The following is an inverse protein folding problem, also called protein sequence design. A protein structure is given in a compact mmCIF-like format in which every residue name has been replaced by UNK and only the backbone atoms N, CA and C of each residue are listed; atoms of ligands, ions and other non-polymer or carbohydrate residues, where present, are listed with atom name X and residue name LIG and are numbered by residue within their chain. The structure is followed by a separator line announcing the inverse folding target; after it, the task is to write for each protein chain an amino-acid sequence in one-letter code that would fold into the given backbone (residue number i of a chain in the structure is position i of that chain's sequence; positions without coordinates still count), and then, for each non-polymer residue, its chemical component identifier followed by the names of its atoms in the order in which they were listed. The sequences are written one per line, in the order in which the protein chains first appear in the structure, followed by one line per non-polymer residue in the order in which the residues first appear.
data_IF_089568365567
#
_entry.id   IF_089568365567
#
_cell.length_a   1.000
_cell.length_b   1.000
_cell.length_c   1.000
_cell.angle_alpha   90.00
_cell.angle_beta   90.00
_cell.angle_gamma   90.00
#
_symmetry.space_group_name_H-M   'P 1'
#
loop_
_entity.id
_entity.type
_entity.pdbx_description
1 polymer ?
#
# COMPACT_ATOMS: atom_id res chain seq x y z
N UNK A 1 48.25 17.25 -12.19
CA UNK A 1 47.19 18.15 -11.82
C UNK A 1 46.04 17.65 -10.93
N UNK A 2 45.71 18.17 -9.44
CA UNK A 2 45.46 16.99 -8.41
C UNK A 2 43.96 17.91 -8.29
N UNK A 3 42.85 16.83 -8.47
CA UNK A 3 41.59 17.10 -8.45
C UNK A 3 41.58 16.74 -6.76
N UNK A 4 40.94 17.82 -6.18
CA UNK A 4 40.11 17.76 -4.86
C UNK A 4 38.95 16.91 -4.86
N UNK A 5 38.65 16.01 -3.60
CA UNK A 5 37.49 15.62 -3.24
C UNK A 5 37.12 16.42 -2.55
N UNK A 6 35.45 16.76 -3.29
CA UNK A 6 34.77 17.64 -2.52
C UNK A 6 33.41 16.77 -1.85
N UNK A 7 33.75 16.01 -0.58
CA UNK A 7 32.59 15.70 0.05
C UNK A 7 31.98 16.27 0.50
N UNK A 8 30.57 15.57 0.20
CA UNK A 8 29.11 16.75 0.40
C UNK A 8 28.45 15.67 1.66
N UNK A 9 28.53 16.44 2.78
CA UNK A 9 28.02 15.65 3.92
C UNK A 9 26.07 15.79 3.99
N UNK A 10 25.62 15.30 4.09
CA UNK A 10 24.05 15.38 3.62
C UNK A 10 23.87 14.84 5.08
N UNK A 11 24.05 15.63 6.17
CA UNK A 11 23.22 15.40 7.42
C UNK A 11 21.73 16.18 7.69
N UNK A 12 20.89 15.11 6.58
CA UNK A 12 19.43 15.34 7.17
C UNK A 12 18.77 15.32 8.34
N UNK A 13 18.76 16.47 8.75
CA UNK A 13 17.92 17.01 10.17
C UNK A 13 16.58 15.76 9.92
N UNK A 14 16.67 15.01 11.18
CA UNK A 14 15.46 13.91 11.71
C UNK A 14 14.69 15.60 12.30
N UNK A 15 13.30 15.58 11.89
CA UNK A 15 12.93 16.47 12.50
C UNK A 15 11.92 16.68 14.02
N UNK A 16 12.67 16.81 14.87
CA UNK A 16 12.19 16.85 15.99
C UNK A 16 10.81 17.56 15.89
N UNK A 17 9.83 16.91 15.98
CA UNK A 17 8.21 17.29 16.30
C UNK A 17 8.22 17.74 17.80
N UNK A 18 9.61 19.02 18.00
CA UNK A 18 9.17 19.42 19.61
C UNK A 18 7.89 20.68 19.43
N UNK A 19 6.97 19.79 20.26
CA UNK A 19 5.33 20.54 20.19
C UNK A 19 5.97 22.03 20.92
N UNK A 20 5.83 23.09 20.44
CA UNK A 20 5.68 24.46 21.01
C UNK A 20 4.91 24.42 22.13
N UNK A 21 5.59 24.52 23.53
CA UNK A 21 4.33 24.56 24.86
C UNK A 21 4.79 25.94 25.59
N UNK A 22 5.50 26.93 25.13
CA UNK A 22 5.65 27.84 25.88
C UNK A 22 5.30 29.55 25.54
N UNK A 23 4.08 29.33 25.30
CA UNK A 23 3.33 30.98 25.51
C UNK A 23 1.89 31.14 25.65
N UNK A 24 1.47 30.69 26.55
CA UNK A 24 0.37 31.28 27.15
C UNK A 24 0.03 31.09 28.81
N UNK A 25 0.66 32.08 29.37
CA UNK A 25 0.08 31.70 31.10
C UNK A 25 -1.31 31.23 31.72
N UNK A 26 -1.16 30.11 31.97
CA UNK A 26 -2.38 29.83 32.82
C UNK A 26 -1.68 28.72 33.87
N UNK A 27 -2.42 28.99 34.79
CA UNK A 27 -1.59 27.89 36.05
C UNK A 27 -1.83 26.54 36.21
N UNK A 28 -2.91 26.19 35.41
CA UNK A 28 -3.54 24.73 35.29
C UNK A 28 -2.38 23.52 35.54
N UNK A 29 -2.72 22.23 36.34
CA UNK A 29 -1.96 21.52 36.00
C UNK A 29 -0.89 20.76 35.29
N UNK A 30 0.12 20.80 35.15
CA UNK A 30 1.24 20.12 34.23
C UNK A 30 0.74 18.66 34.18
N UNK A 31 -0.45 18.55 33.38
CA UNK A 31 -0.01 17.29 32.78
C UNK A 31 0.99 16.42 32.25
N UNK A 32 2.14 16.30 32.50
CA UNK A 32 2.87 15.49 31.84
C UNK A 32 2.53 14.56 31.16
N UNK A 33 2.70 14.17 30.10
CA UNK A 33 1.87 13.26 29.67
C UNK A 33 2.58 11.76 29.66
N UNK A 34 1.83 10.97 30.66
CA UNK A 34 2.49 9.70 30.97
C UNK A 34 2.75 8.59 30.01
N UNK A 35 3.09 8.97 28.70
CA UNK A 35 3.23 7.86 27.75
C UNK A 35 4.34 7.02 28.49
N UNK A 36 3.91 5.66 27.94
CA UNK A 36 5.39 5.10 28.68
C UNK A 36 6.21 5.05 26.94
N UNK A 37 7.77 4.99 27.31
CA UNK A 37 8.31 4.39 25.71
C UNK A 37 8.25 3.51 24.79
N UNK A 38 7.40 2.67 25.92
CA UNK A 38 6.93 1.55 25.05
C UNK A 38 5.55 1.59 24.44
N UNK A 39 4.80 2.30 24.79
CA UNK A 39 3.65 2.81 24.07
C UNK A 39 3.92 3.83 22.93
N UNK A 40 5.18 4.56 23.10
CA UNK A 40 5.50 5.51 21.73
C UNK A 40 5.98 4.25 20.47
N UNK A 41 6.79 3.18 21.14
CA UNK A 41 7.57 2.42 20.16
C UNK A 41 6.36 1.56 19.67
N UNK A 42 5.39 1.29 20.41
CA UNK A 42 4.50 0.74 20.33
C UNK A 42 3.21 1.83 19.16
N UNK A 43 3.62 2.68 19.14
CA UNK A 43 2.45 3.55 17.69
C UNK A 43 3.69 3.63 16.83
N UNK A 44 4.95 4.05 17.08
CA UNK A 44 5.87 3.70 15.48
C UNK A 44 5.73 2.71 14.76
N UNK A 45 5.69 1.60 15.41
CA UNK A 45 5.60 0.39 14.77
C UNK A 45 4.27 0.37 13.91
N UNK A 46 3.33 0.49 14.64
CA UNK A 46 1.70 0.88 14.13
C UNK A 46 1.88 1.77 12.96
N UNK A 47 2.44 2.59 13.24
CA UNK A 47 2.63 4.13 11.62
C UNK A 47 3.33 3.48 10.72
N UNK A 48 4.63 3.07 11.07
CA UNK A 48 5.08 2.20 10.05
C UNK A 48 4.38 0.78 9.33
N UNK A 49 3.69 0.37 9.74
CA UNK A 49 2.75 -0.70 8.88
C UNK A 49 2.04 -0.35 8.20
N UNK A 50 1.51 0.87 8.72
CA UNK A 50 -0.08 1.75 8.06
C UNK A 50 0.64 1.99 6.31
N UNK A 51 1.94 2.81 6.81
CA UNK A 51 2.81 3.25 5.47
C UNK A 51 3.03 2.47 4.81
N UNK A 52 3.72 1.17 5.30
CA UNK A 52 3.88 0.36 4.22
C UNK A 52 2.24 -0.20 3.30
N UNK A 53 2.13 -0.87 4.49
CA UNK A 53 -0.08 -0.92 3.67
C UNK A 53 -0.57 -0.29 2.62
N UNK A 54 -0.34 1.39 3.09
CA UNK A 54 -0.98 2.62 1.96
C UNK A 54 -0.03 2.32 0.83
N UNK A 55 1.15 2.10 0.57
CA UNK A 55 2.62 2.19 0.08
C UNK A 55 2.11 0.91 -1.26
N UNK A 56 1.72 0.27 -0.47
CA UNK A 56 1.31 -1.41 -1.35
C UNK A 56 0.66 -1.04 -1.83
N UNK A 57 -1.08 -0.63 -1.53
CA UNK A 57 -2.25 -0.33 -1.96
C UNK A 57 -2.13 0.65 -3.50
N UNK A 58 -1.06 1.87 -3.13
CA UNK A 58 -1.06 2.85 -3.86
C UNK A 58 -0.28 1.73 -5.30
N UNK A 59 0.55 1.20 -4.97
CA UNK A 59 1.44 0.51 -5.90
C UNK A 59 0.78 -0.97 -7.01
N UNK A 60 -0.25 -1.39 -5.79
CA UNK A 60 -0.76 -2.49 -6.95
C UNK A 60 -2.16 -1.56 -7.34
N UNK A 61 -2.16 -0.10 -7.37
CA UNK A 61 -3.84 -0.06 -7.70
C UNK A 61 -3.22 1.18 -9.30
N UNK A 62 -1.65 1.08 -9.46
CA UNK A 62 -0.82 1.55 -10.45
C UNK A 62 -1.67 0.69 -12.12
N UNK A 63 -1.62 1.50 -13.08
CA UNK A 63 -1.95 0.66 -14.22
C UNK A 63 -0.88 -0.30 -14.95
N UNK A 64 -0.05 -1.09 -14.38
CA UNK A 64 1.30 -1.33 -14.84
C UNK A 64 1.19 -2.42 -16.05
N UNK A 65 -0.74 -3.19 -15.94
CA UNK A 65 -0.90 -4.05 -17.14
C UNK A 65 -0.95 -3.71 -18.24
N UNK A 66 -1.58 -2.32 -18.26
CA UNK A 66 -1.87 -1.31 -19.20
C UNK A 66 -0.78 -0.95 -19.77
N UNK A 67 0.18 -0.61 -19.12
CA UNK A 67 1.62 -0.17 -19.86
C UNK A 67 2.57 -0.65 -20.49
N UNK A 68 2.51 -2.05 -19.86
CA UNK A 68 2.87 -3.14 -20.57
C UNK A 68 2.70 -3.55 -21.65
N UNK A 69 0.60 -4.06 -21.46
CA UNK A 69 0.10 -4.27 -22.73
C UNK A 69 0.08 -3.34 -24.12
N UNK A 70 0.55 -2.11 -23.47
CA UNK A 70 0.43 -1.42 -24.60
C UNK A 70 2.09 -0.93 -25.15
N UNK A 71 3.14 -1.57 -24.56
CA UNK A 71 4.46 -1.21 -25.02
C UNK A 71 4.89 -2.86 -25.66
N UNK A 72 4.18 -3.93 -25.50
CA UNK A 72 4.21 -5.36 -25.99
C UNK A 72 3.68 -4.99 -27.46
N UNK A 73 2.43 -4.28 -27.34
CA UNK A 73 1.38 -4.06 -28.96
C UNK A 73 2.04 -2.99 -29.41
N UNK A 74 3.08 -2.01 -29.34
CA UNK A 74 3.67 -1.50 -30.03
C UNK A 74 3.71 -0.01 -30.62
N UNK A 75 2.70 0.13 -29.10
CA UNK A 75 2.42 2.08 -28.71
C UNK A 75 2.88 2.20 -27.50
N UNK A 76 3.43 3.26 -27.43
CA UNK A 76 4.08 4.29 -25.95
C UNK A 76 3.63 5.31 -26.21
N UNK A 77 3.02 6.13 -25.16
CA UNK A 77 1.90 6.71 -24.98
C UNK A 77 2.58 7.51 -23.59
N UNK A 78 3.13 9.14 -23.42
CA UNK A 78 3.40 9.84 -22.42
C UNK A 78 2.25 9.87 -21.07
N UNK A 79 1.08 9.55 -21.43
CA UNK A 79 0.06 9.23 -20.11
C UNK A 79 0.95 8.29 -19.34
N UNK A 80 1.74 6.98 -19.47
CA UNK A 80 2.59 6.51 -19.29
C UNK A 80 3.47 6.41 -17.88
N UNK A 81 4.07 8.01 -18.44
CA UNK A 81 5.25 8.86 -17.80
C UNK A 81 4.88 8.86 -16.35
N UNK A 82 3.75 9.21 -16.01
CA UNK A 82 3.25 9.12 -14.36
C UNK A 82 3.04 8.27 -13.47
N UNK A 83 2.76 7.36 -13.73
CA UNK A 83 3.05 5.66 -13.70
C UNK A 83 4.65 5.27 -13.73
N UNK A 84 5.22 4.80 -14.05
CA UNK A 84 6.41 4.80 -14.00
C UNK A 84 6.99 5.66 -12.76
N UNK A 85 6.97 7.23 -12.96
CA UNK A 85 7.41 7.87 -11.42
C UNK A 85 6.82 7.75 -10.70
N UNK A 86 5.81 7.28 -10.32
CA UNK A 86 5.11 7.02 -8.97
C UNK A 86 5.55 5.53 -8.23
N UNK A 87 6.06 4.56 -9.31
CA UNK A 87 6.43 3.74 -8.78
C UNK A 87 7.84 3.37 -8.14
N UNK A 88 8.79 4.34 -9.09
CA UNK A 88 9.75 4.51 -8.71
C UNK A 88 9.98 5.95 -7.03
N UNK A 89 9.11 6.73 -6.72
CA UNK A 89 8.59 7.10 -6.14
C UNK A 89 8.05 6.61 -5.03
N UNK A 90 7.57 5.39 -4.55
CA UNK A 90 6.84 5.32 -3.44
C UNK A 90 7.94 4.00 -3.14
N UNK A 91 8.27 2.93 -3.90
CA UNK A 91 9.30 2.33 -3.88
C UNK A 91 10.92 3.08 -2.93
N UNK A 92 11.27 3.99 -3.08
CA UNK A 92 12.53 5.13 -2.42
C UNK A 92 11.57 5.47 -1.34
N UNK A 93 10.28 5.89 -1.03
CA UNK A 93 10.10 7.22 -0.07
C UNK A 93 9.69 5.98 0.86
N UNK A 94 8.87 4.99 0.61
CA UNK A 94 8.57 4.06 2.20
C UNK A 94 9.62 3.62 2.76
N UNK A 95 9.28 3.57 3.89
CA UNK A 95 10.55 2.87 4.74
C UNK A 95 10.01 1.86 5.06
N UNK A 96 10.45 0.35 4.23
CA UNK A 96 10.46 -0.86 3.85
C UNK A 96 10.89 -1.70 5.05
N UNK A 97 10.33 -2.59 5.04
CA UNK A 97 10.86 -3.58 6.42
C UNK A 97 12.60 -4.52 5.45
N UNK A 98 12.92 -4.68 6.30
CA UNK A 98 14.20 -5.37 6.00
C UNK A 98 14.03 -6.41 4.85
N UNK A 99 13.03 -7.25 5.22
CA UNK A 99 12.83 -8.47 4.12
C UNK A 99 11.84 -7.92 2.90
N UNK A 100 11.32 -6.85 2.91
CA UNK A 100 10.82 -5.64 2.02
C UNK A 100 11.78 -4.84 0.64
N UNK A 101 13.02 -4.78 1.50
CA UNK A 101 13.55 -3.71 0.90
C UNK A 101 14.25 -4.44 -0.05
N UNK A 102 14.55 -5.19 -0.11
CA UNK A 102 15.72 -5.89 -1.43
C UNK A 102 14.58 -5.76 -3.07
N UNK A 103 13.79 -6.08 -2.64
CA UNK A 103 12.36 -5.99 -3.94
C UNK A 103 11.80 -4.35 -4.24
N UNK A 104 11.70 -4.18 -2.98
CA UNK A 104 11.50 -2.34 -3.05
C UNK A 104 12.65 -1.83 -4.14
N UNK A 105 13.59 -2.23 -4.04
CA UNK A 105 15.15 -1.70 -4.39
C UNK A 105 14.91 -2.12 -5.84
N UNK A 106 14.50 -3.56 -5.76
CA UNK A 106 14.67 -3.89 -7.54
C UNK A 106 13.78 -3.36 -8.36
N UNK A 107 12.36 -3.11 -7.82
CA UNK A 107 11.30 -2.49 -8.32
C UNK A 107 11.67 -0.71 -8.70
N UNK A 108 12.50 -0.29 -7.70
CA UNK A 108 12.88 1.11 -8.15
C UNK A 108 13.92 0.75 -9.05
N UNK A 109 14.67 0.36 -8.76
CA UNK A 109 15.63 0.40 -10.56
C UNK A 109 15.26 0.08 -11.87
N UNK A 110 14.32 -0.79 -12.04
CA UNK A 110 13.48 -1.03 -13.24
C UNK A 110 12.56 0.04 -13.30
N UNK A 111 12.10 0.64 -12.63
CA UNK A 111 11.19 1.66 -12.73
C UNK A 111 11.73 3.06 -12.97
N UNK A 112 12.73 3.24 -12.09
CA UNK A 112 13.90 4.34 -13.06
C UNK A 112 14.31 3.89 -13.98
N UNK A 113 15.03 2.96 -14.59
CA UNK A 113 15.05 2.44 -15.75
C UNK A 113 14.05 2.73 -17.63
N UNK A 114 12.67 2.35 -16.82
CA UNK A 114 11.55 2.53 -17.85
C UNK A 114 11.52 4.10 -18.02
N UNK A 115 11.55 4.75 -16.30
CA UNK A 115 11.14 6.34 -16.45
C UNK A 115 12.24 6.96 -17.65
N UNK A 116 13.21 6.85 -17.27
CA UNK A 116 14.10 7.80 -17.97
C UNK A 116 14.04 7.38 -19.50
N UNK A 117 13.71 6.07 -20.39
CA UNK A 117 13.47 5.55 -21.21
C UNK A 117 12.22 6.79 -22.34
N UNK A 118 11.35 6.49 -20.91
CA UNK A 118 9.87 7.18 -21.58
C UNK A 118 10.30 8.82 -21.44
N UNK A 119 10.74 9.44 -20.32
CA UNK A 119 11.02 10.69 -20.74
C UNK A 119 12.55 11.11 -21.78
N UNK A 120 12.76 10.64 -22.04
CA UNK A 120 14.19 10.49 -23.53
C UNK A 120 13.53 10.41 -24.54
N UNK A 121 12.18 9.89 -24.75
CA UNK A 121 11.42 9.31 -25.75
C UNK A 121 12.01 8.39 -26.73
N UNK A 122 12.72 7.66 -26.15
CA UNK A 122 12.78 6.45 -26.53
C UNK A 122 12.06 5.88 -27.68
N UNK A 123 12.13 5.14 -28.65
CA UNK A 123 11.34 4.07 -29.24
C UNK A 123 11.07 3.00 -28.28
N UNK A 124 9.58 2.38 -29.31
CA UNK A 124 8.88 1.07 -29.12
C UNK A 124 10.06 0.12 -28.46
N UNK A 125 10.85 0.19 -29.32
CA UNK A 125 11.85 -1.20 -29.28
C UNK A 125 12.61 -1.10 -28.51
N UNK A 126 12.83 -0.02 -27.57
CA UNK A 126 13.76 0.37 -26.32
C UNK A 126 12.74 0.10 -25.00
N UNK A 127 12.15 0.57 -25.07
CA UNK A 127 10.73 0.85 -23.83
C UNK A 127 10.20 -0.80 -23.68
N UNK A 128 9.77 -1.50 -25.08
CA UNK A 128 9.34 -2.82 -24.55
C UNK A 128 9.97 -3.46 -23.64
N UNK A 129 11.62 -3.63 -23.49
CA UNK A 129 11.81 -4.65 -22.72
C UNK A 129 12.10 -3.92 -21.31
N UNK A 130 12.06 -2.87 -21.06
CA UNK A 130 11.92 -2.30 -19.73
C UNK A 130 10.98 -1.95 -19.07
N UNK A 131 9.78 -1.83 -20.33
CA UNK A 131 8.42 -1.96 -19.74
C UNK A 131 8.18 -3.54 -19.23
N UNK A 132 8.56 -4.73 -19.75
CA UNK A 132 8.31 -5.65 -19.45
C UNK A 132 9.14 -6.23 -17.81
N UNK A 133 10.52 -5.75 -17.92
CA UNK A 133 11.23 -5.66 -16.54
C UNK A 133 10.72 -5.19 -15.40
N UNK A 134 9.94 -3.96 -15.61
CA UNK A 134 9.19 -3.44 -14.31
C UNK A 134 7.77 -3.75 -14.19
N UNK A 135 7.12 -4.97 -15.08
CA UNK A 135 6.02 -5.28 -14.97
C UNK A 135 6.40 -6.64 -13.42
N UNK A 136 7.47 -7.59 -14.70
CA UNK A 136 7.39 -8.52 -13.50
C UNK A 136 8.20 -8.15 -12.33
N UNK A 137 9.10 -7.33 -12.36
CA UNK A 137 9.87 -6.72 -10.68
C UNK A 137 8.51 -6.24 -10.00
N UNK A 138 7.22 -5.66 -10.37
CA UNK A 138 5.88 -5.16 -9.80
C UNK A 138 5.39 -6.09 -9.69
N UNK A 139 5.17 -7.52 -10.16
CA UNK A 139 4.62 -8.87 -9.92
C UNK A 139 5.08 -9.02 -8.76
N UNK A 140 6.35 -9.01 -9.08
CA UNK A 140 7.32 -10.62 -7.60
C UNK A 140 7.09 -9.36 -6.45
N UNK A 141 7.65 -8.37 -6.31
CA UNK A 141 7.32 -7.58 -5.08
C UNK A 141 5.83 -7.32 -4.78
N UNK A 142 4.99 -7.25 -5.48
CA UNK A 142 4.00 -7.03 -4.76
C UNK A 142 3.37 -8.06 -4.36
N UNK A 143 3.46 -9.17 -4.71
CA UNK A 143 3.25 -10.76 -4.06
C UNK A 143 3.90 -10.71 -2.85
N UNK A 144 5.05 -10.37 -2.48
CA UNK A 144 5.73 -10.47 -1.57
C UNK A 144 5.48 -9.69 -0.59
N UNK A 145 5.06 -8.32 -0.65
CA UNK A 145 4.58 -7.43 -0.23
C UNK A 145 3.29 -7.57 0.39
N UNK A 146 2.41 -8.14 -0.07
CA UNK A 146 1.32 -8.59 0.54
C UNK A 146 0.62 -9.79 1.06
N UNK A 147 1.85 -10.71 0.83
CA UNK A 147 2.31 -11.70 1.96
C UNK A 147 2.78 -10.89 3.37
N UNK A 148 3.58 -10.57 3.15
CA UNK A 148 4.67 -9.47 4.26
C UNK A 148 3.04 -8.89 5.18
N UNK A 149 2.27 -8.19 4.69
CA UNK A 149 1.67 -7.23 5.26
C UNK A 149 0.23 -7.93 5.69
N UNK A 150 -0.29 -8.60 4.96
CA UNK A 150 -1.29 -9.31 5.37
C UNK A 150 -0.83 -10.48 6.71
N UNK A 151 0.44 -11.35 6.94
CA UNK A 151 0.90 -11.73 8.14
C UNK A 151 0.95 -10.89 9.24
N UNK A 152 1.06 -9.58 9.04
CA UNK A 152 0.93 -8.71 10.08
C UNK A 152 -0.27 -7.92 10.98
N UNK A 153 -1.09 -8.05 10.35
CA UNK A 153 -2.34 -7.91 10.20
C UNK A 153 -2.70 -8.42 11.63
N UNK A 154 -3.15 -7.60 12.57
CA UNK A 154 -4.11 -8.06 13.62
C UNK A 154 -5.23 -8.51 13.13
N UNK A 155 -5.81 -9.67 13.57
CA UNK A 155 -6.95 -10.63 13.88
C UNK A 155 -8.02 -9.05 13.67
N UNK A 156 -8.90 -8.99 12.88
CA UNK A 156 -9.55 -8.13 12.73
C UNK A 156 -10.52 -7.54 14.03
N UNK A 157 -10.30 -6.92 14.62
CA UNK A 157 -10.45 -6.28 16.01
C UNK A 157 -12.09 -5.71 16.03
N UNK A 158 -12.74 -5.90 14.38
CA UNK A 158 -13.87 -5.06 14.34
C UNK A 158 -14.97 -5.95 13.20
N UNK A 159 -14.85 -7.51 13.26
CA UNK A 159 -15.62 -8.45 13.10
C UNK A 159 -16.79 -8.27 14.13
N UNK A 160 -18.42 -7.90 13.90
CA UNK A 160 -19.04 -7.10 14.82
C UNK A 160 -19.20 -7.44 16.21
N UNK A 161 -18.13 -6.82 17.01
CA UNK A 161 -18.38 -7.15 18.61
C UNK A 161 -19.99 -7.42 18.65
N UNK A 162 -20.30 -8.49 19.67
CA UNK A 162 -21.34 -8.29 19.74
C UNK A 162 -21.53 -7.59 20.78
N UNK A 163 -23.05 -6.55 20.34
CA UNK A 163 -23.30 -5.46 20.55
C UNK A 163 -23.39 -5.96 22.24
N UNK A 164 -22.66 -5.91 22.94
CA UNK A 164 -23.09 -6.15 24.27
C UNK A 164 -23.90 -5.05 24.68
N UNK A 165 -25.14 -5.98 24.88
CA UNK A 165 -26.77 -5.22 24.54
C UNK A 165 -26.69 -4.47 25.82
N UNK A 166 -27.07 -3.14 25.70
CA UNK A 166 -27.47 -2.52 26.88
C UNK A 166 -28.33 -2.66 27.26
N UNK A 167 -28.82 -3.37 28.19
CA UNK A 167 -30.00 -3.47 28.55
C UNK A 167 -30.65 -5.02 29.55
N UNK A 168 -29.97 -5.36 29.95
CA UNK A 168 -30.55 -6.43 31.03
C UNK A 168 -31.92 -5.25 31.55
N UNK A 169 -33.07 -5.47 30.95
CA UNK A 169 -34.37 -4.77 31.45
C UNK A 169 -35.58 -5.47 30.90
N UNK A 170 -36.28 -6.54 31.67
CA UNK A 170 -37.39 -7.03 31.11
C UNK A 170 -37.14 -8.07 30.02
N UNK A 171 -37.45 -9.07 29.88
CA UNK A 171 -38.21 -10.04 28.91
C UNK A 171 -39.34 -9.71 29.29
N UNK A 172 -39.91 -9.42 27.53
CA UNK A 172 -41.12 -9.70 26.90
C UNK A 172 -41.48 -11.70 26.34
N UNK A 173 -42.44 -12.15 26.56
CA UNK A 173 -42.84 -13.29 26.42
C UNK A 173 -42.60 -13.97 24.73
N UNK A 174 -42.23 -14.66 25.04
CA UNK A 174 -42.27 -16.12 23.75
C UNK A 174 -43.40 -15.47 22.73
N UNK A 175 -43.70 -14.79 21.36
CA UNK A 175 -43.98 -15.49 20.79
C UNK A 175 -43.50 -16.52 19.52
N UNK A 176 -44.08 -17.47 19.46
CA UNK A 176 -44.34 -18.70 18.67
C UNK A 176 -44.34 -18.04 17.11
N UNK A 177 -42.90 -18.18 16.53
CA UNK A 177 -43.23 -18.11 14.74
C UNK A 177 -42.41 -19.50 14.67
N UNK A 178 -43.41 -19.66 14.46
CA UNK A 178 -43.81 -21.12 12.96
C UNK A 178 -43.11 -20.88 11.80
N UNK A 179 -42.06 -21.50 11.20
CA UNK A 179 -41.54 -21.38 10.18
C UNK A 179 -42.10 -21.63 8.87
N UNK A 180 -41.72 -21.48 7.97
CA UNK A 180 -42.56 -22.09 6.83
C UNK A 180 -41.22 -22.62 5.70
N UNK A 181 -40.84 -23.55 5.28
CA UNK A 181 -39.86 -24.33 4.38
C UNK A 181 -40.34 -23.51 2.95
N UNK A 182 -39.28 -22.76 2.22
CA UNK A 182 -39.50 -23.22 1.01
C UNK A 182 -38.38 -22.62 0.34
N UNK A 183 -37.52 -23.96 0.09
CA UNK A 183 -37.79 -24.25 -1.26
C UNK A 183 -38.09 -23.37 -2.89
N UNK A 184 -36.35 -23.64 -3.05
CA UNK A 184 -36.18 -22.68 -4.32
C UNK A 184 -35.17 -24.19 -5.25
N UNK A 185 -36.01 -24.09 -5.77
CA UNK A 185 -35.49 -25.68 -7.16
C UNK A 185 -34.99 -24.94 -8.32
N UNK A 186 -33.39 -24.19 -8.18
CA UNK A 186 -33.51 -23.77 -9.86
C UNK A 186 -32.64 -24.87 -10.45
N UNK A 187 -33.84 -25.41 -11.57
CA UNK A 187 -33.19 -26.26 -12.72
C UNK A 187 -32.60 -25.19 -13.68
N UNK A 188 -31.40 -25.38 -13.93
CA UNK A 188 -30.07 -25.48 -15.11
C UNK A 188 -30.83 -25.83 -16.31
N UNK A 189 -31.17 -24.73 -17.72
CA UNK A 189 -31.05 -25.25 -18.75
C UNK A 189 -29.52 -24.99 -19.56
N UNK A 190 -29.22 -25.97 -20.31
CA UNK A 190 -28.03 -25.72 -20.91
C UNK A 190 -28.32 -24.98 -22.33
N UNK A 191 -27.99 -23.94 -22.39
CA UNK A 191 -28.11 -23.34 -23.81
C UNK A 191 -26.52 -23.74 -24.69
N UNK A 192 -26.95 -24.71 -25.62
CA UNK A 192 -26.03 -25.24 -26.68
C UNK A 192 -26.44 -23.93 -27.51
N UNK A 193 -25.62 -23.59 -28.47
CA UNK A 193 -25.45 -23.20 -29.73
C UNK A 193 -24.37 -23.00 -30.50
N UNK A 194 -24.01 -24.34 -31.22
CA UNK A 194 -23.21 -24.50 -32.38
C UNK A 194 -23.49 -23.30 -33.68
N UNK A 195 -23.00 -22.16 -34.09
CA UNK A 195 -22.98 -22.25 -35.58
C UNK A 195 -21.83 -21.69 -36.34
N UNK A 196 -20.81 -22.38 -36.98
CA UNK A 196 -20.19 -21.32 -37.78
C UNK A 196 -18.57 -21.06 -37.34
#
# INVERSE_FOLDING_TARGET
MKRLSTGALVLTAVLVLAVAAAACGGNDAKSESSASQASIDQLATRVQQNEVLNAVIVITGLPEHEMDSAAQGGKIDNKYVPTARMLARMTALTDWTPDLAPGAKKLHDSSLALLAALDEGKDVAAIKPLSQKAHEDWHMFTDEAWDAVTKSLPADAGGPRPTATPGGAATPASHDMTTPAAGHDTTMTPSGSEMQ
#
